data_IF_971978533203
#
_entry.id   IF_971978533203
#
_cell.length_a   1.000
_cell.length_b   1.000
_cell.length_c   1.000
_cell.angle_alpha   90.00
_cell.angle_beta   90.00
_cell.angle_gamma   90.00
#
_symmetry.space_group_name_H-M   'P 1'
#
loop_
_entity.id
_entity.type
_entity.pdbx_description
1 polymer ?
#
# COMPACT_ATOMS: atom_id res chain seq x y z
N UNK A 1 -11.18 -5.46 16.04
CA UNK A 1 -10.00 -5.62 16.41
C UNK A 1 -9.47 -6.60 14.44
N UNK A 2 -8.44 -5.00 13.69
CA UNK A 2 -8.12 -5.25 12.17
C UNK A 2 -6.95 -6.07 12.16
N UNK A 3 -6.75 -6.99 11.53
CA UNK A 3 -5.84 -7.65 10.83
C UNK A 3 -4.30 -6.97 10.95
N UNK A 4 -3.64 -6.79 11.92
CA UNK A 4 -2.54 -6.37 11.96
C UNK A 4 -1.87 -7.08 10.76
N UNK A 5 -0.82 -6.39 9.41
CA UNK A 5 -0.08 -7.06 9.14
C UNK A 5 1.10 -7.28 9.49
N UNK A 6 1.95 -8.39 9.67
CA UNK A 6 3.08 -8.69 9.67
C UNK A 6 4.15 -7.30 9.31
N UNK A 7 4.56 -7.02 10.27
CA UNK A 7 5.67 -5.77 10.25
C UNK A 7 6.41 -5.95 8.98
N UNK A 8 6.57 -6.78 8.54
CA UNK A 8 7.41 -7.20 7.47
C UNK A 8 6.53 -6.73 6.02
N UNK A 9 5.83 -6.99 6.25
CA UNK A 9 4.73 -6.64 4.72
C UNK A 9 3.92 -5.21 4.94
N UNK A 10 3.88 -4.89 5.91
CA UNK A 10 4.05 -3.28 6.04
C UNK A 10 5.21 -2.51 5.67
N UNK A 11 6.25 -3.04 5.68
CA UNK A 11 7.48 -2.10 5.52
C UNK A 11 7.97 -2.30 3.74
N UNK A 12 7.70 -3.28 3.10
CA UNK A 12 7.52 -3.44 2.01
C UNK A 12 6.46 -2.69 1.10
N UNK A 13 5.25 -2.22 2.00
CA UNK A 13 4.57 -1.25 1.18
C UNK A 13 5.03 -0.13 1.41
N UNK A 14 5.56 0.25 2.32
CA UNK A 14 5.99 1.81 2.22
C UNK A 14 7.36 2.00 1.54
N UNK A 15 8.39 1.21 1.31
CA UNK A 15 9.17 0.80 0.07
C UNK A 15 8.60 1.28 -1.35
N UNK A 16 7.71 0.10 -1.31
CA UNK A 16 6.99 0.69 -2.53
C UNK A 16 6.13 2.08 -2.51
N UNK A 17 5.76 2.76 -1.61
CA UNK A 17 5.09 3.98 -1.83
C UNK A 17 6.29 4.89 -1.75
N UNK A 18 7.35 5.16 -0.91
CA UNK A 18 8.35 5.88 -1.55
C UNK A 18 9.22 5.78 -2.60
N UNK A 19 9.29 4.28 -3.72
CA UNK A 19 9.94 4.47 -4.41
C UNK A 19 8.35 4.74 -5.85
N UNK A 20 7.54 4.61 -5.53
CA UNK A 20 6.32 5.96 -6.34
C UNK A 20 6.41 7.07 -6.21
N UNK A 21 6.81 7.43 -4.91
CA UNK A 21 6.60 9.39 -4.85
C UNK A 21 7.99 10.05 -5.73
N UNK A 22 9.44 8.65 -5.37
CA UNK A 22 10.16 9.11 -5.95
C UNK A 22 10.17 8.91 -7.35
N UNK A 23 9.59 8.51 -8.13
CA UNK A 23 9.64 8.32 -9.74
C UNK A 23 8.32 9.62 -10.06
N UNK A 24 7.51 9.89 -9.06
CA UNK A 24 6.74 10.88 -9.70
C UNK A 24 7.05 12.43 -9.43
N UNK A 25 8.09 12.34 -8.64
CA UNK A 25 9.18 13.77 -7.77
C UNK A 25 10.07 13.58 -9.36
N UNK A 26 10.23 12.96 -10.12
CA UNK A 26 11.59 12.60 -11.39
C UNK A 26 12.70 12.49 -10.56
N UNK A 27 12.86 12.32 -9.14
CA UNK A 27 14.17 11.98 -8.61
C UNK A 27 15.15 10.66 -9.32
N UNK A 28 14.79 9.99 -9.86
CA UNK A 28 15.41 8.82 -10.69
C UNK A 28 15.18 9.42 -11.79
N UNK A 29 16.11 8.91 -12.59
CA UNK A 29 16.20 8.64 -14.48
C UNK A 29 15.11 7.78 -15.23
N UNK A 30 14.66 6.66 -14.20
CA UNK A 30 14.33 5.71 -14.76
C UNK A 30 13.45 4.71 -13.54
N UNK A 31 12.00 4.45 -13.87
CA UNK A 31 11.18 3.67 -12.74
C UNK A 31 12.63 2.15 -11.90
N UNK A 32 13.30 1.62 -12.87
CA UNK A 32 14.34 0.57 -12.57
C UNK A 32 15.15 1.03 -11.56
N UNK A 33 16.01 2.02 -11.49
CA UNK A 33 16.52 2.89 -10.90
C UNK A 33 16.08 3.01 -9.65
N UNK A 34 14.98 3.84 -9.53
CA UNK A 34 14.13 3.78 -8.09
C UNK A 34 13.95 2.91 -7.53
N UNK A 35 13.25 1.50 -8.16
CA UNK A 35 13.43 0.20 -7.70
C UNK A 35 14.65 -0.47 -7.34
N UNK A 36 15.51 -0.35 -7.91
CA UNK A 36 16.99 -0.89 -7.27
C UNK A 36 16.95 0.01 -5.71
N UNK A 37 16.84 1.35 -6.08
CA UNK A 37 17.44 2.20 -4.71
C UNK A 37 16.38 1.56 -3.73
N UNK A 38 14.98 1.31 -3.81
CA UNK A 38 14.12 0.82 -2.72
C UNK A 38 14.49 -0.48 -2.17
N UNK A 39 14.62 -1.10 -2.83
CA UNK A 39 14.61 -2.70 -2.88
C UNK A 39 13.98 -3.59 -3.18
N UNK A 40 12.46 -3.27 -4.06
CA UNK A 40 11.65 -3.61 -4.53
C UNK A 40 11.76 -4.13 -6.10
N UNK A 41 10.67 -4.96 -6.64
CA UNK A 41 10.74 -5.42 -7.59
C UNK A 41 10.35 -4.24 -8.57
N UNK A 42 10.86 -4.07 -9.59
CA UNK A 42 10.71 -3.43 -10.95
C UNK A 42 9.12 -3.71 -11.46
N UNK A 43 9.04 -5.19 -11.48
CA UNK A 43 7.66 -5.49 -11.89
C UNK A 43 5.99 -5.18 -10.89
N UNK A 44 6.66 -5.11 -9.58
CA UNK A 44 6.03 -3.91 -8.54
C UNK A 44 5.48 -2.58 -9.10
N UNK A 45 6.63 -2.08 -9.01
CA UNK A 45 6.27 -0.31 -9.42
C UNK A 45 5.93 -0.42 -10.91
N UNK A 46 6.25 -0.91 -11.87
CA UNK A 46 5.27 -1.48 -13.33
C UNK A 46 4.21 -1.38 -13.05
N UNK A 47 3.49 -2.61 -12.56
CA UNK A 47 1.82 -2.74 -12.23
C UNK A 47 1.33 -1.51 -11.12
N UNK A 48 2.16 -1.11 -10.54
CA UNK A 48 1.61 -0.12 -9.43
C UNK A 48 1.63 1.38 -10.63
N UNK A 49 2.14 1.68 -11.46
CA UNK A 49 2.35 2.76 -12.22
C UNK A 49 1.00 2.84 -13.22
N UNK A 50 0.86 1.71 -13.63
CA UNK A 50 -0.54 1.17 -14.43
C UNK A 50 -1.75 1.44 -13.76
N UNK A 51 -1.76 1.52 -12.18
CA UNK A 51 -3.15 1.36 -11.41
C UNK A 51 -3.63 0.20 -10.68
N UNK A 52 -2.24 -0.23 -10.98
CA UNK A 52 -2.64 -1.87 -9.88
C UNK A 52 -2.46 -1.48 -8.58
N UNK A 53 -3.65 -1.91 -7.69
CA UNK A 53 -3.61 -1.46 -6.35
C UNK A 53 -3.66 -2.69 -5.05
N UNK A 54 -2.64 -1.44 -4.36
CA UNK A 54 -2.30 -2.58 -3.11
C UNK A 54 -3.57 -3.49 -1.97
N UNK A 55 -2.99 -4.74 -1.54
CA UNK A 55 -3.68 -5.18 -0.95
C UNK A 55 -4.51 -4.74 -0.14
N UNK A 56 -3.95 -3.68 0.63
CA UNK A 56 -5.06 -3.06 1.60
C UNK A 56 -6.05 -2.36 0.69
N UNK A 57 -6.01 -1.71 -0.26
CA UNK A 57 -6.84 -0.49 -1.23
C UNK A 57 -8.00 -1.72 -1.88
N UNK A 58 -7.52 -3.03 -2.31
CA UNK A 58 -8.19 -3.68 -2.88
C UNK A 58 -8.98 -4.54 -2.02
N UNK A 59 -8.51 -4.43 -0.21
CA UNK A 59 -9.48 -5.22 0.39
C UNK A 59 -10.55 -4.18 0.87
N UNK A 60 -10.20 -2.81 0.94
CA UNK A 60 -10.78 -1.33 1.12
C UNK A 60 -11.77 -1.18 0.37
N UNK A 61 -11.68 -1.85 -0.99
CA UNK A 61 -12.94 -1.64 -2.06
C UNK A 61 -13.59 -2.85 -1.74
N UNK A 62 -13.21 -3.86 -1.69
CA UNK A 62 -14.55 -4.78 -1.57
C UNK A 62 -14.88 -4.88 -0.39
N UNK A 63 -14.78 -4.23 0.78
CA UNK A 63 -15.66 -4.06 2.20
C UNK A 63 -16.66 -3.77 2.15
N UNK A 64 -18.10 -4.61 2.61
CA UNK A 64 -19.03 -3.78 2.39
C UNK A 64 -19.10 -2.16 3.02
N UNK A 65 -18.86 -2.28 4.24
CA UNK A 65 -18.88 -1.49 5.31
C UNK A 65 -17.31 -0.15 5.00
N UNK A 66 -17.56 0.72 5.24
CA UNK A 66 -16.27 1.54 5.44
C UNK A 66 -15.35 1.51 6.32
N UNK A 67 -14.11 1.87 6.62
CA UNK A 67 -13.24 1.21 8.11
C UNK A 67 -13.69 2.31 9.05
N UNK A 68 -14.33 3.39 8.53
CA UNK A 68 -15.10 4.57 9.64
C UNK A 68 -16.65 3.64 10.31
N UNK A 69 -17.27 2.86 9.29
CA UNK A 69 -18.25 2.33 9.79
C UNK A 69 -18.17 0.99 10.70
N UNK A 70 -17.11 0.14 10.37
CA UNK A 70 -16.84 -1.06 11.34
C UNK A 70 -15.87 -0.88 12.37
N UNK A 71 -15.09 0.73 12.17
CA UNK A 71 -14.76 1.28 14.20
C UNK A 71 -16.30 1.75 14.92
N UNK A 72 -17.10 1.96 14.09
CA UNK A 72 -18.01 2.63 15.24
C UNK A 72 -18.81 1.31 15.54
N UNK A 73 -19.08 0.25 14.68
CA UNK A 73 -19.66 -1.09 15.22
C UNK A 73 -18.97 -1.43 16.02
N UNK A 74 -17.34 -1.84 15.98
CA UNK A 74 -17.01 -2.36 17.10
C UNK A 74 -16.79 -1.83 18.39
N UNK A 75 -16.85 -0.34 18.45
CA UNK A 75 -17.22 0.59 19.83
C UNK A 75 -18.56 0.26 20.39
N UNK A 76 -19.26 0.05 19.82
CA UNK A 76 -20.97 -0.29 20.16
C UNK A 76 -21.25 -1.82 20.58
N UNK A 77 -20.29 -3.03 20.12
CA UNK A 77 -20.56 -4.13 20.62
C UNK A 77 -19.66 -4.43 21.97
N UNK A 78 -18.70 -3.88 21.22
CA UNK A 78 -17.44 -4.12 22.87
C UNK A 78 -18.10 -3.16 24.12
N UNK A 79 -19.11 -2.23 24.20
CA UNK A 79 -19.21 -1.79 25.19
C UNK A 79 -20.12 -2.04 25.68
#
# INVERSE_FOLDING_TARGET
MGYQRSSKAGQTEDKIQEALRAIENCTFSNPYAAAKHFDVSYRTIRRRMAGGKSHSQAAAYQQVLSNTEEKSLIRWITR
#
